data_IF_517565432377
#
_entry.id   IF_517565432377
#
_cell.length_a   1.000
_cell.length_b   1.000
_cell.length_c   1.000
_cell.angle_alpha   90.00
_cell.angle_beta   90.00
_cell.angle_gamma   90.00
#
_symmetry.space_group_name_H-M   'P 1'
#
loop_
_entity.id
_entity.type
_entity.pdbx_description
1 polymer ?
#
# COMPACT_ATOMS: atom_id res chain seq x y z
N UNK A 1 38.36 -9.77 -11.18
CA UNK A 1 37.38 -10.22 -11.41
C UNK A 1 36.25 -11.18 -11.20
N UNK A 2 35.57 -10.85 -10.07
CA UNK A 2 34.99 -11.75 -9.55
C UNK A 2 33.58 -11.80 -9.62
N UNK A 3 33.01 -12.44 -10.54
CA UNK A 3 31.70 -12.76 -11.15
C UNK A 3 31.03 -12.90 -9.13
N UNK A 4 29.97 -11.85 -8.76
CA UNK A 4 28.78 -12.20 -7.77
C UNK A 4 28.19 -13.39 -8.31
N UNK A 5 27.68 -14.39 -7.61
CA UNK A 5 27.20 -15.44 -8.09
C UNK A 5 25.59 -14.99 -6.65
N UNK A 6 24.40 -13.97 -7.81
CA UNK A 6 23.48 -14.12 -6.86
C UNK A 6 22.55 -15.63 -6.42
N UNK A 7 23.30 -15.85 -5.43
CA UNK A 7 22.39 -17.14 -4.57
C UNK A 7 21.12 -16.56 -4.42
N UNK A 8 19.58 -16.83 -5.26
CA UNK A 8 18.96 -16.97 -5.04
C UNK A 8 18.33 -18.04 -3.19
N UNK A 9 17.70 -16.94 -2.73
CA UNK A 9 17.39 -17.13 -0.72
C UNK A 9 16.43 -18.19 -0.49
N UNK A 10 16.64 -19.48 -1.14
CA UNK A 10 15.53 -20.20 -1.51
C UNK A 10 16.08 -21.64 -1.24
N UNK A 11 15.68 -22.43 -0.14
CA UNK A 11 16.63 -24.09 0.17
C UNK A 11 18.30 -24.10 0.99
N UNK A 12 18.09 -23.45 1.96
CA UNK A 12 19.28 -23.67 3.27
C UNK A 12 19.37 -24.84 4.08
N UNK A 13 19.84 -26.14 2.85
CA UNK A 13 19.97 -27.16 3.49
C UNK A 13 21.10 -27.44 5.09
N UNK A 14 21.06 -27.79 6.10
CA UNK A 14 21.65 -27.46 6.95
C UNK A 14 23.40 -28.01 6.66
N UNK A 15 23.62 -28.76 5.70
CA UNK A 15 25.00 -28.72 5.31
C UNK A 15 25.37 -27.74 4.73
N UNK A 16 25.07 -26.97 4.11
CA UNK A 16 25.52 -25.54 3.44
C UNK A 16 25.50 -24.46 4.50
N UNK A 17 24.53 -24.59 5.85
CA UNK A 17 25.16 -23.53 6.73
C UNK A 17 26.27 -23.94 7.46
N UNK A 18 26.79 -25.19 7.40
CA UNK A 18 28.16 -25.71 8.19
C UNK A 18 29.35 -25.36 6.92
N UNK A 19 29.29 -25.80 5.92
CA UNK A 19 30.02 -24.80 4.87
C UNK A 19 30.49 -23.88 5.14
N UNK A 20 29.65 -22.98 5.22
CA UNK A 20 29.76 -21.68 5.31
C UNK A 20 30.14 -21.25 6.85
N UNK A 21 30.14 -21.67 7.71
CA UNK A 21 30.32 -21.79 8.77
C UNK A 21 31.72 -22.02 8.96
N UNK A 22 32.05 -23.11 8.06
CA UNK A 22 33.79 -23.86 8.03
C UNK A 22 34.49 -22.83 7.32
N UNK A 23 33.98 -22.17 6.05
CA UNK A 23 34.77 -21.21 5.56
C UNK A 23 34.82 -20.12 6.16
N UNK A 24 34.50 -19.41 6.50
CA UNK A 24 34.23 -18.09 7.76
C UNK A 24 35.25 -18.40 8.87
N UNK A 25 35.03 -19.56 9.35
CA UNK A 25 35.95 -20.15 10.38
C UNK A 25 37.41 -20.03 9.73
N UNK A 26 37.63 -21.06 8.64
CA UNK A 26 38.86 -20.71 7.85
C UNK A 26 39.40 -19.59 7.13
N UNK A 27 38.51 -18.49 6.86
CA UNK A 27 39.05 -17.25 6.44
C UNK A 27 39.19 -16.34 7.88
N UNK A 28 39.59 -16.18 8.75
CA UNK A 28 39.89 -15.93 10.50
C UNK A 28 39.33 -14.64 10.11
N UNK A 29 37.94 -13.96 9.82
CA UNK A 29 37.58 -13.45 9.67
C UNK A 29 37.26 -12.29 11.69
N UNK A 30 38.02 -11.41 11.66
CA UNK A 30 38.15 -11.16 12.89
C UNK A 30 36.77 -10.49 13.43
N UNK A 31 36.42 -10.84 14.31
CA UNK A 31 35.04 -10.24 15.98
C UNK A 31 34.90 -8.31 14.55
N UNK A 32 36.22 -8.06 14.90
CA UNK A 32 36.06 -6.74 14.20
C UNK A 32 35.67 -6.40 12.79
N UNK A 33 35.86 -6.94 12.10
CA UNK A 33 35.57 -6.73 10.90
C UNK A 33 34.00 -7.49 10.29
N UNK A 34 33.75 -8.51 11.13
CA UNK A 34 32.10 -8.70 11.07
C UNK A 34 31.54 -7.85 11.51
N UNK A 35 31.63 -6.87 13.00
CA UNK A 35 30.87 -5.89 13.43
C UNK A 35 31.12 -4.61 12.47
N UNK A 36 31.77 -4.56 11.56
CA UNK A 36 31.94 -3.27 10.84
C UNK A 36 31.34 -3.71 9.33
N UNK A 37 31.32 -4.78 9.36
CA UNK A 37 30.41 -5.30 8.21
C UNK A 37 29.14 -4.69 8.68
N UNK A 38 28.76 -5.29 9.72
CA UNK A 38 27.49 -5.30 10.03
C UNK A 38 26.97 -3.63 10.37
N UNK A 39 28.16 -3.39 10.65
CA UNK A 39 27.86 -1.50 10.71
C UNK A 39 27.50 -0.64 9.69
N UNK A 40 28.21 -1.28 8.90
CA UNK A 40 28.46 -0.34 7.36
C UNK A 40 26.76 -0.60 6.57
N UNK A 41 26.97 -2.21 6.94
CA UNK A 41 25.56 -2.42 5.82
C UNK A 41 24.29 -2.37 6.69
N UNK A 42 24.06 -1.86 7.68
CA UNK A 42 23.28 -1.15 8.74
C UNK A 42 23.46 0.31 8.60
N UNK A 43 24.19 0.98 8.45
CA UNK A 43 24.42 2.52 7.74
C UNK A 43 23.66 2.71 6.61
N UNK A 44 24.17 1.83 5.41
CA UNK A 44 23.49 1.95 4.07
C UNK A 44 22.76 1.47 4.05
N UNK A 45 21.48 0.53 4.62
CA UNK A 45 20.71 0.41 4.90
C UNK A 45 19.36 1.67 4.99
N UNK A 46 20.08 2.60 6.12
CA UNK A 46 19.42 3.38 7.01
C UNK A 46 19.51 4.33 5.97
N UNK A 47 20.35 4.64 5.08
CA UNK A 47 20.84 5.42 4.02
C UNK A 47 19.47 5.57 2.86
N UNK A 48 19.44 4.16 2.10
CA UNK A 48 18.39 3.32 1.37
C UNK A 48 16.90 4.44 1.73
N UNK A 49 16.72 3.85 3.44
CA UNK A 49 15.27 3.87 3.96
C UNK A 49 15.26 5.95 4.00
N UNK A 50 16.21 6.42 4.56
CA UNK A 50 16.21 8.01 4.66
C UNK A 50 15.35 8.18 2.80
N UNK A 51 16.65 7.87 1.92
CA UNK A 51 16.33 8.07 0.34
C UNK A 51 14.83 8.05 -0.20
N UNK A 52 14.27 6.57 0.13
CA UNK A 52 13.13 6.24 -0.27
C UNK A 52 12.04 6.79 0.44
N UNK A 53 12.06 7.32 2.11
CA UNK A 53 11.65 8.06 2.79
C UNK A 53 10.53 9.25 2.03
N UNK A 54 9.16 9.44 1.99
CA UNK A 54 8.70 10.56 1.58
C UNK A 54 7.68 10.63 0.55
N UNK A 55 6.22 11.24 0.69
CA UNK A 55 5.67 10.99 -0.46
C UNK A 55 5.96 11.91 -1.89
N UNK A 56 6.52 11.27 -2.92
CA UNK A 56 7.14 11.51 -4.02
C UNK A 56 6.79 10.59 -4.94
N UNK A 57 6.77 10.69 -6.45
CA UNK A 57 6.60 10.23 -7.21
C UNK A 57 5.29 9.33 -7.21
N UNK A 58 5.25 8.10 -7.70
CA UNK A 58 3.97 7.22 -7.26
C UNK A 58 3.38 7.13 -6.02
N UNK A 59 3.98 7.32 -5.49
CA UNK A 59 3.15 7.57 -3.92
C UNK A 59 2.13 8.96 -3.79
N UNK A 60 2.97 9.81 -4.59
CA UNK A 60 2.36 11.37 -4.68
C UNK A 60 0.86 11.23 -5.38
N UNK A 61 1.54 10.70 -6.66
CA UNK A 61 0.29 10.35 -7.24
C UNK A 61 -1.48 9.56 -6.65
N UNK A 62 -0.56 8.29 -6.34
CA UNK A 62 -1.75 7.89 -5.04
C UNK A 62 -2.38 8.79 -4.17
N UNK A 63 -1.86 9.85 -3.66
CA UNK A 63 -2.81 10.41 -2.47
C UNK A 63 -3.37 11.73 -3.19
N UNK A 64 -2.86 12.10 -3.91
CA UNK A 64 -3.46 13.01 -4.99
C UNK A 64 -4.44 12.51 -5.97
N UNK A 65 -4.35 11.23 -6.10
CA UNK A 65 -5.71 10.47 -6.27
C UNK A 65 -6.82 10.10 -5.61
N UNK A 66 -6.33 9.92 -4.26
CA UNK A 66 -7.16 9.31 -3.05
C UNK A 66 -7.73 11.20 -2.75
N UNK A 67 -6.87 11.74 -2.80
CA UNK A 67 -7.75 13.06 -2.63
C UNK A 67 -8.81 13.62 -3.59
N UNK A 68 -8.72 13.62 -4.64
CA UNK A 68 -9.75 13.73 -5.61
C UNK A 68 -10.86 12.92 -5.68
N UNK A 69 -10.55 12.13 -5.80
CA UNK A 69 -11.31 10.43 -5.33
C UNK A 69 -12.60 10.55 -4.49
N UNK A 70 -11.90 11.55 -3.31
CA UNK A 70 -12.63 11.47 -1.69
C UNK A 70 -13.37 12.81 -2.07
N UNK A 71 -13.25 14.16 -2.63
CA UNK A 71 -13.40 15.19 -3.11
C UNK A 71 -14.77 14.77 -3.99
N UNK A 72 -14.69 14.07 -4.87
CA UNK A 72 -15.90 13.59 -5.83
C UNK A 72 -16.84 13.12 -5.12
N UNK A 73 -16.64 11.74 -4.38
CA UNK A 73 -17.85 11.09 -3.51
C UNK A 73 -18.53 12.32 -2.66
N UNK A 74 -17.72 12.67 -2.03
CA UNK A 74 -18.08 14.11 -1.63
C UNK A 74 -19.36 14.59 -1.93
N UNK A 75 -18.86 15.20 -2.97
CA UNK A 75 -19.77 16.30 -4.13
C UNK A 75 -21.11 15.13 -4.38
N UNK A 76 -20.55 14.07 -4.69
CA UNK A 76 -21.72 12.96 -5.33
C UNK A 76 -23.12 12.89 -3.94
N UNK A 77 -22.25 12.52 -2.78
CA UNK A 77 -22.62 12.03 -1.62
C UNK A 77 -24.11 13.54 -1.47
N UNK A 78 -23.01 14.14 -1.19
CA UNK A 78 -23.87 15.67 -0.89
C UNK A 78 -24.38 16.46 -2.07
N UNK A 79 -24.82 16.06 -3.45
CA UNK A 79 -25.63 16.97 -4.30
C UNK A 79 -26.48 15.39 -4.29
N UNK A 80 -26.36 14.29 -4.45
CA UNK A 80 -27.59 13.10 -4.06
C UNK A 80 -28.32 13.66 -3.21
N UNK A 81 -28.38 14.13 -1.74
CA UNK A 81 -28.97 13.80 -0.45
C UNK A 81 -29.46 15.63 -1.03
N UNK A 82 -29.17 16.73 -1.30
CA UNK A 82 -29.73 17.81 -1.74
C UNK A 82 -30.81 18.04 -2.57
N UNK A 83 -30.84 17.16 -3.78
CA UNK A 83 -31.63 16.60 -4.71
C UNK A 83 -32.98 16.10 -4.94
N UNK A 84 -32.63 15.18 -3.76
CA UNK A 84 -33.28 13.99 -3.84
C UNK A 84 -34.32 14.02 -2.33
N UNK A 85 -34.61 15.30 -1.52
CA UNK A 85 -35.21 15.01 -0.06
C UNK A 85 -36.18 13.88 -0.04
N UNK A 86 -36.20 12.69 0.86
CA UNK A 86 -36.84 12.21 1.03
C UNK A 86 -37.15 11.04 0.05
N UNK A 87 -36.30 10.57 -0.97
CA UNK A 87 -36.41 9.26 -1.62
C UNK A 87 -35.49 8.47 -0.98
N UNK A 88 -35.85 7.11 -0.53
CA UNK A 88 -35.25 6.42 0.72
C UNK A 88 -34.03 5.70 -0.53
N UNK A 89 -34.58 4.87 -1.67
CA UNK A 89 -33.79 4.32 -2.48
C UNK A 89 -32.18 5.30 -2.78
N UNK A 90 -32.54 6.59 -3.46
CA UNK A 90 -31.45 7.53 -3.71
C UNK A 90 -30.82 7.43 -2.55
N UNK A 91 -31.36 7.72 -1.40
CA UNK A 91 -30.30 7.44 -0.14
C UNK A 91 -29.28 6.26 0.21
N UNK A 92 -29.74 5.36 -0.57
CA UNK A 92 -29.32 4.13 -0.57
C UNK A 92 -28.22 4.22 -1.48
N UNK A 93 -28.15 5.26 -2.05
CA UNK A 93 -27.17 5.12 -3.52
C UNK A 93 -25.83 6.26 -3.02
N UNK A 94 -26.43 7.55 -2.52
CA UNK A 94 -25.65 8.30 -1.85
C UNK A 94 -24.92 8.51 -0.59
N UNK A 95 -25.88 7.84 -0.15
CA UNK A 95 -24.83 7.84 1.91
C UNK A 95 -24.01 6.86 1.64
N UNK A 96 -23.21 6.00 0.85
CA UNK A 96 -22.65 5.12 1.28
C UNK A 96 -21.59 5.77 0.27
N UNK A 97 -20.87 6.58 -0.68
CA UNK A 97 -20.35 7.53 -1.26
C UNK A 97 -20.10 8.44 -0.29
N UNK A 98 -20.99 9.26 0.07
CA UNK A 98 -20.85 10.12 1.16
C UNK A 98 -19.96 9.57 2.50
N UNK A 99 -19.71 8.62 2.60
CA UNK A 99 -19.42 7.83 4.12
C UNK A 99 -17.92 7.09 3.84
N UNK A 100 -17.96 6.88 2.01
CA UNK A 100 -16.51 6.89 1.25
C UNK A 100 -15.64 8.29 1.38
N UNK A 101 -15.85 9.17 1.14
CA UNK A 101 -16.05 10.40 1.21
C UNK A 101 -15.24 11.25 2.68
N UNK A 102 -16.08 10.87 3.65
CA UNK A 102 -15.24 11.14 5.18
C UNK A 102 -14.45 10.34 5.30
N UNK A 103 -14.92 9.08 5.24
CA UNK A 103 -13.42 8.27 5.47
C UNK A 103 -12.13 8.58 4.54
N UNK A 104 -12.26 8.86 3.42
CA UNK A 104 -11.58 9.08 2.30
C UNK A 104 -10.33 10.45 3.17
N UNK A 105 -11.18 11.64 3.55
CA UNK A 105 -10.36 12.63 4.39
C UNK A 105 -9.59 12.07 5.53
N UNK A 106 -10.27 11.57 6.28
CA UNK A 106 -9.51 10.62 7.31
C UNK A 106 -8.21 10.06 6.88
N UNK A 107 -8.34 8.96 5.64
CA UNK A 107 -7.00 8.29 4.96
C UNK A 107 -6.67 9.26 4.56
N UNK A 108 -6.62 10.49 3.86
CA UNK A 108 -5.52 11.06 3.19
C UNK A 108 -4.75 12.03 4.61
N UNK A 109 -5.51 12.43 5.34
CA UNK A 109 -5.04 12.45 6.75
C UNK A 109 -4.14 12.24 7.41
N UNK A 110 -4.19 10.64 7.47
CA UNK A 110 -3.47 9.78 7.92
C UNK A 110 -2.01 9.66 6.43
N UNK A 111 -2.19 9.79 5.69
CA UNK A 111 -0.88 9.58 4.21
C UNK A 111 -0.53 10.82 4.24
N UNK A 112 -0.85 11.96 4.51
CA UNK A 112 -0.30 12.85 4.95
C UNK A 112 0.83 13.32 6.04
N UNK A 113 0.14 12.93 6.92
CA UNK A 113 0.63 12.65 8.07
C UNK A 113 1.82 11.34 8.40
N UNK A 114 1.96 10.63 7.41
CA UNK A 114 2.81 9.51 7.68
C UNK A 114 2.63 8.71 8.54
N UNK A 115 1.28 8.32 8.92
CA UNK A 115 1.01 7.74 9.96
C UNK A 115 1.79 5.65 9.74
N UNK A 116 1.70 5.77 11.03
CA UNK A 116 2.29 4.15 10.14
C UNK A 116 0.93 2.84 9.97
N UNK A 117 -0.34 3.28 10.31
CA UNK A 117 -1.44 2.52 9.73
C UNK A 117 -2.02 3.46 8.82
N UNK A 118 -1.06 4.18 8.10
CA UNK A 118 -1.93 4.76 6.94
C UNK A 118 -2.21 3.93 5.34
N UNK A 119 -1.20 2.77 5.20
CA UNK A 119 -1.68 1.95 4.22
C UNK A 119 -2.55 1.06 4.37
N UNK A 120 -2.74 0.83 5.42
CA UNK A 120 -3.88 -0.14 6.00
C UNK A 120 -4.99 0.20 5.70
N UNK A 121 -5.07 1.39 6.16
CA UNK A 121 -6.60 2.44 6.06
C UNK A 121 -6.88 2.52 4.31
N UNK A 122 -5.69 2.68 4.13
CA UNK A 122 -5.91 3.24 2.42
C UNK A 122 -6.59 1.99 1.91
N UNK A 123 -5.85 1.10 2.26
CA UNK A 123 -6.55 -0.57 1.40
C UNK A 123 -7.93 -0.67 1.45
N UNK A 124 -7.94 -0.47 3.11
CA UNK A 124 -9.32 -0.76 3.53
C UNK A 124 -10.92 0.56 2.46
N UNK A 125 -9.79 1.26 2.03
CA UNK A 125 -10.64 2.76 1.61
C UNK A 125 -10.88 2.16 -0.13
N UNK A 126 -9.52 1.52 -0.60
CA UNK A 126 -10.04 1.09 -1.80
C UNK A 126 -10.82 -0.13 -1.97
N UNK A 127 -11.12 -1.09 -1.30
CA UNK A 127 -12.01 -2.25 -0.76
C UNK A 127 -13.19 -1.54 -1.07
N UNK A 128 -13.60 -0.74 -0.34
CA UNK A 128 -15.24 -0.35 0.25
C UNK A 128 -15.37 0.71 -0.97
N UNK A 129 -14.64 1.18 -1.63
CA UNK A 129 -14.90 2.28 -2.44
C UNK A 129 -15.15 1.47 -4.26
N UNK A 130 -14.60 0.09 -4.02
CA UNK A 130 -14.87 -0.73 -5.44
C UNK A 130 -16.27 -1.56 -4.67
N UNK A 131 -16.39 -1.79 -3.42
CA UNK A 131 -17.96 -2.37 -2.77
C UNK A 131 -18.89 -1.81 -3.29
N UNK A 132 -18.95 0.08 -2.91
CA UNK A 132 -19.83 1.06 -3.29
C UNK A 132 -20.00 0.80 -4.70
N UNK A 133 -19.14 0.85 -5.44
CA UNK A 133 -19.01 1.06 -7.04
C UNK A 133 -19.91 -0.23 -7.94
N UNK A 134 -19.56 -1.43 -7.24
CA UNK A 134 -20.23 -2.85 -7.15
C UNK A 134 -21.75 -2.38 -6.61
N UNK A 135 -22.07 -2.08 -5.41
CA UNK A 135 -23.03 -1.76 -4.81
C UNK A 135 -24.60 -0.55 -5.78
N UNK A 136 -23.40 0.35 -6.53
CA UNK A 136 -24.34 1.17 -7.32
C UNK A 136 -24.43 0.68 -8.64
N UNK A 137 -23.74 -0.08 -9.29
CA UNK A 137 -23.85 -0.99 -10.51
C UNK A 137 -25.14 -1.69 -10.02
N UNK A 138 -24.93 -2.82 -9.35
CA UNK A 138 -26.44 -3.52 -8.86
C UNK A 138 -27.47 -2.63 -8.82
N UNK A 139 -27.39 -2.01 -8.12
CA UNK A 139 -28.86 -1.00 -7.94
C UNK A 139 -29.24 -0.42 -9.26
N UNK A 140 -28.51 0.24 -9.82
CA UNK A 140 -28.63 0.53 -11.46
C UNK A 140 -29.38 -0.13 -12.59
N UNK A 141 -28.52 -1.77 -12.75
CA UNK A 141 -29.13 -2.71 -13.29
C UNK A 141 -30.66 -3.05 -12.84
N UNK A 142 -30.60 -2.91 -11.53
CA UNK A 142 -31.98 -3.88 -11.03
C UNK A 142 -33.21 -2.33 -11.50
N UNK A 143 -32.80 -1.42 -11.36
CA UNK A 143 -33.53 -0.23 -11.97
C UNK A 143 -34.06 0.23 -13.35
N UNK A 144 -32.77 -0.78 -14.31
CA UNK A 144 -33.24 -0.95 -15.46
C UNK A 144 -32.74 0.14 -16.61
N UNK A 145 -31.64 1.13 -15.71
CA UNK A 145 -30.88 2.71 -15.85
C UNK A 145 -29.54 1.87 -16.77
N UNK A 146 -29.13 2.58 -17.50
CA UNK A 146 -27.80 2.26 -18.66
C UNK A 146 -27.09 3.12 -17.81
N UNK A 147 -26.19 1.60 -17.44
CA UNK A 147 -25.01 1.76 -16.34
C UNK A 147 -23.62 1.13 -17.36
N UNK A 148 -22.73 2.26 -17.57
CA UNK A 148 -21.34 1.83 -18.13
C UNK A 148 -20.69 1.74 -17.18
N UNK A 149 -20.19 0.55 -16.86
CA UNK A 149 -19.23 -0.22 -15.96
C UNK A 149 -18.05 0.42 -16.54
N UNK A 150 -16.83 0.35 -16.03
CA UNK A 150 -15.50 0.81 -16.43
C UNK A 150 -14.70 0.28 -16.04
N UNK A 151 -14.34 -1.41 -16.83
CA UNK A 151 -13.57 -1.90 -16.28
C UNK A 151 -11.53 -2.00 -15.65
N UNK A 152 -11.94 -0.44 -16.30
CA UNK A 152 -10.40 0.13 -15.90
C UNK A 152 -10.57 0.16 -14.55
N UNK A 153 -11.20 0.84 -14.32
CA UNK A 153 -11.43 1.30 -12.50
C UNK A 153 -11.22 0.00 -11.91
N UNK A 154 -11.11 -0.84 -11.59
CA UNK A 154 -11.29 -2.31 -11.00
C UNK A 154 -9.57 -2.60 -11.24
N UNK A 155 -9.53 -2.79 -12.67
CA UNK A 155 -7.59 -2.86 -12.43
C UNK A 155 -7.22 -1.98 -12.28
N UNK A 156 -7.14 -0.66 -11.87
CA UNK A 156 -6.39 0.26 -11.06
C UNK A 156 -6.49 0.49 -9.63
N UNK A 157 -7.82 -0.22 -9.25
CA UNK A 157 -7.73 -0.42 -7.66
C UNK A 157 -6.77 -1.74 -7.49
N UNK A 158 -6.56 -2.23 -8.27
CA UNK A 158 -6.08 -3.87 -7.78
C UNK A 158 -4.37 -3.22 -8.13
N UNK A 159 -4.11 -2.85 -9.33
CA UNK A 159 -2.62 -2.30 -9.35
C UNK A 159 -2.16 -1.33 -7.92
N UNK A 160 -3.27 -0.23 -7.11
CA UNK A 160 -3.08 0.22 -6.23
C UNK A 160 -2.72 -0.28 -5.11
N UNK A 161 -3.59 -1.78 -4.79
CA UNK A 161 -3.45 -1.91 -3.69
C UNK A 161 -2.01 -3.53 -3.90
N UNK A 162 -1.71 -3.50 -4.51
CA UNK A 162 -0.60 -3.97 -5.08
C UNK A 162 0.26 -3.56 -4.95
N UNK A 163 0.42 -2.15 -5.07
CA UNK A 163 1.46 -1.20 -4.90
C UNK A 163 1.84 -0.85 -3.87
N UNK A 164 0.53 -0.84 -3.00
CA UNK A 164 0.70 -0.07 -1.62
C UNK A 164 0.77 -1.24 -0.38
N UNK A 165 0.98 -2.37 -0.84
CA UNK A 165 1.41 -3.71 -0.17
C UNK A 165 2.68 -4.26 -0.22
N UNK A 166 3.33 -3.91 -1.66
CA UNK A 166 4.52 -4.67 -2.27
C UNK A 166 5.87 -3.21 -2.27
N UNK A 167 5.37 -2.54 -1.95
CA UNK A 167 6.24 -0.96 -2.45
C UNK A 167 7.09 -0.76 -1.24
N UNK A 168 8.42 -0.88 -1.46
CA UNK A 168 9.45 -0.80 -0.58
C UNK A 168 9.57 1.20 -0.14
N UNK A 169 8.75 1.43 -1.28
CA UNK A 169 8.64 3.29 -0.66
C UNK A 169 7.69 3.66 0.23
N UNK A 170 6.97 2.88 0.52
CA UNK A 170 5.18 2.77 1.15
C UNK A 170 5.77 2.23 2.52
N UNK A 171 6.53 1.07 2.68
CA UNK A 171 6.92 0.66 3.88
C UNK A 171 8.01 1.53 4.31
N UNK A 172 9.14 2.29 3.58
CA UNK A 172 10.17 3.18 3.86
C UNK A 172 9.35 4.36 4.71
N UNK A 173 8.10 5.22 3.87
CA UNK A 173 7.45 6.11 4.52
C UNK A 173 6.94 5.73 5.62
N UNK A 174 6.30 4.88 5.78
CA UNK A 174 5.47 4.61 7.00
C UNK A 174 5.52 3.61 8.32
N UNK A 175 6.95 3.59 7.31
CA UNK A 175 7.61 2.99 8.77
C UNK A 175 7.30 1.48 8.84
N UNK A 176 6.39 0.72 8.21
CA UNK A 176 6.24 -1.14 7.74
C UNK A 176 7.45 -1.54 7.51
N UNK A 177 8.59 -1.41 7.74
CA UNK A 177 10.34 -1.77 7.34
C UNK A 177 9.78 -3.52 7.66
N UNK A 178 9.34 -4.12 7.28
CA UNK A 178 8.72 -5.27 7.12
C UNK A 178 9.74 -6.31 8.52
N UNK A 179 8.80 -7.08 9.07
CA UNK A 179 8.96 -8.01 10.08
C UNK A 179 9.19 -9.23 9.18
N UNK A 180 9.46 -8.94 8.43
CA UNK A 180 9.97 -10.23 7.31
C UNK A 180 11.16 -10.71 7.51
N UNK A 181 11.73 -10.34 8.43
CA UNK A 181 13.04 -11.15 9.36
C UNK A 181 12.63 -11.82 10.51
N UNK A 182 11.10 -12.72 10.16
CA UNK A 182 10.42 -13.57 11.15
C UNK A 182 11.08 -15.05 11.46
N UNK A 183 12.23 -14.85 11.81
CA UNK A 183 12.65 -16.18 12.37
C UNK A 183 11.86 -16.35 13.58
N UNK A 184 11.16 -17.58 13.53
CA UNK A 184 10.18 -17.96 14.51
C UNK A 184 10.33 -19.60 14.44
#
# INVERSE_FOLDING_TARGET
>A
MVRAITVDREDYLPEAAAKIASEISRRSISHETLARTEHEVRKDNQDQVLRLSGVRGWLFVFVSMVGLNTLGALAEGLSGLVRSPGDPILALIYLPSLMLGIYGLYVNALLIGRKAGAPRHASWWLIAGFATTLLHAAIIYFLRKEFVLNPLSGLAMLVWLTYLEHSKRVAATYGQVSSESGIS
#
